data_IF_439688260569
#
_entry.id   IF_439688260569
#
_cell.length_a   1.000
_cell.length_b   1.000
_cell.length_c   1.000
_cell.angle_alpha   90.00
_cell.angle_beta   90.00
_cell.angle_gamma   90.00
#
_symmetry.space_group_name_H-M   'P 1'
#
loop_
_entity.id
_entity.type
_entity.pdbx_description
1 polymer ?
#
# COMPACT_ATOMS: atom_id res chain seq x y z
N UNK A 1 -32.35 4.63 13.48
CA UNK A 1 -33.13 5.39 14.26
C UNK A 1 -33.48 5.60 15.21
N UNK A 2 -34.47 3.94 15.85
CA UNK A 2 -35.27 3.80 17.05
C UNK A 2 -33.52 3.33 18.10
N UNK A 3 -32.15 3.10 17.43
CA UNK A 3 -31.27 3.29 18.72
C UNK A 3 -30.96 4.69 18.67
N UNK A 4 -30.73 5.56 18.01
CA UNK A 4 -30.27 6.84 18.16
C UNK A 4 -31.36 7.89 19.35
N UNK A 5 -32.29 7.00 19.02
CA UNK A 5 -33.33 7.84 19.81
C UNK A 5 -33.52 7.20 21.43
N UNK A 6 -33.28 6.18 21.55
CA UNK A 6 -33.11 5.41 22.80
C UNK A 6 -31.68 5.24 23.53
N UNK A 7 -30.69 5.92 22.91
CA UNK A 7 -29.62 6.27 23.27
C UNK A 7 -28.87 4.94 23.20
N UNK A 8 -28.99 4.22 22.46
CA UNK A 8 -28.48 2.60 22.83
C UNK A 8 -27.82 2.52 21.34
N UNK A 9 -27.29 3.30 20.39
CA UNK A 9 -26.47 3.77 19.24
C UNK A 9 -24.99 4.73 19.68
N UNK A 10 -23.99 3.80 19.77
CA UNK A 10 -23.06 4.80 19.57
C UNK A 10 -22.24 5.76 18.45
N UNK A 11 -22.52 7.00 17.52
CA UNK A 11 -22.65 7.71 16.68
C UNK A 11 -20.75 7.36 16.22
N UNK A 12 -19.96 7.80 17.54
CA UNK A 12 -18.49 8.05 16.96
C UNK A 12 -17.71 6.72 17.85
N UNK A 13 -18.52 5.35 17.51
CA UNK A 13 -17.44 4.14 18.09
C UNK A 13 -15.85 4.23 17.80
N UNK A 14 -14.71 4.45 18.31
CA UNK A 14 -13.52 4.63 18.75
C UNK A 14 -13.11 3.00 18.38
N UNK A 15 -12.10 3.24 16.99
CA UNK A 15 -11.48 1.87 16.73
C UNK A 15 -10.45 1.38 18.29
N UNK A 16 -10.59 0.01 18.02
CA UNK A 16 -9.84 -0.36 19.27
C UNK A 16 -7.81 -0.64 18.49
N UNK A 17 -8.34 -0.66 17.46
CA UNK A 17 -6.82 -0.85 17.05
C UNK A 17 -6.75 -0.30 15.37
N UNK A 18 -6.06 -0.31 14.49
CA UNK A 18 -5.99 0.73 13.23
C UNK A 18 -7.10 -0.24 11.85
N UNK A 19 -7.03 -1.52 12.58
CA UNK A 19 -8.05 -2.38 11.73
C UNK A 19 -9.18 -3.38 12.81
N UNK A 20 -9.72 -3.75 11.81
CA UNK A 20 -10.81 -4.34 12.67
C UNK A 20 -10.93 -6.15 13.05
N UNK A 21 -10.79 -6.20 14.55
CA UNK A 21 -10.53 -7.03 14.99
C UNK A 21 -11.15 -8.57 14.95
N UNK A 22 -10.36 -9.61 14.62
CA UNK A 22 -11.57 -10.86 14.49
C UNK A 22 -12.25 -11.41 15.38
N UNK A 23 -13.61 -11.72 15.52
CA UNK A 23 -14.35 -11.98 16.99
C UNK A 23 -14.13 -13.44 16.68
N UNK A 24 -13.38 -14.22 15.98
CA UNK A 24 -12.98 -15.54 15.96
C UNK A 24 -12.27 -15.66 17.12
N UNK A 25 -12.35 -17.19 18.03
CA UNK A 25 -11.58 -17.03 19.25
C UNK A 25 -10.67 -17.50 19.26
N UNK A 26 -10.12 -17.59 18.32
CA UNK A 26 -8.75 -18.40 18.00
C UNK A 26 -7.64 -17.24 18.05
N UNK A 27 -8.62 -15.76 17.38
CA UNK A 27 -7.45 -14.77 17.12
C UNK A 27 -7.29 -13.73 18.19
N UNK A 28 -8.09 -14.21 19.23
CA UNK A 28 -8.48 -13.01 20.31
C UNK A 28 -7.38 -12.08 20.95
N UNK A 29 -5.96 -13.01 20.99
CA UNK A 29 -4.72 -12.34 21.17
C UNK A 29 -3.68 -11.67 19.91
N UNK A 30 -4.66 -11.31 18.70
CA UNK A 30 -3.87 -11.34 17.69
C UNK A 30 -4.18 -9.77 17.99
N UNK A 31 -2.87 -8.76 17.53
CA UNK A 31 -3.32 -7.58 17.66
C UNK A 31 -1.97 -6.68 16.81
N UNK A 32 -0.77 -7.50 15.84
CA UNK A 32 0.06 -6.75 15.59
C UNK A 32 -0.33 -7.90 13.91
N UNK A 33 -0.19 -6.80 12.83
CA UNK A 33 -0.28 -7.24 11.21
C UNK A 33 0.63 -6.45 10.11
N UNK A 34 1.01 -6.98 9.34
CA UNK A 34 1.52 -6.63 8.43
C UNK A 34 0.50 -5.56 7.57
N UNK A 35 1.15 -4.59 7.08
CA UNK A 35 0.11 -3.23 6.43
C UNK A 35 0.05 -3.67 5.03
N UNK A 36 0.02 -4.30 5.03
CA UNK A 36 0.05 -4.89 3.35
C UNK A 36 -1.37 -4.99 2.93
N UNK A 37 -1.69 -6.06 4.06
CA UNK A 37 -3.74 -6.23 3.58
C UNK A 37 -4.33 -5.04 4.13
N UNK A 38 -4.25 -3.81 4.44
CA UNK A 38 -4.78 -3.06 4.94
C UNK A 38 -6.34 -2.53 4.27
N UNK A 39 -6.17 -2.90 3.14
CA UNK A 39 -7.28 -2.72 2.10
C UNK A 39 -8.49 -4.22 1.47
N UNK A 40 -7.33 -5.29 2.40
CA UNK A 40 -7.70 -6.50 1.86
C UNK A 40 -7.62 -7.15 2.89
N UNK A 41 -8.90 -6.90 4.41
CA UNK A 41 -8.77 -7.50 5.64
C UNK A 41 -9.16 -9.17 5.20
N UNK A 42 -10.47 -9.23 4.34
CA UNK A 42 -10.82 -10.75 4.11
C UNK A 42 -9.79 -11.61 4.01
N UNK A 43 -8.95 -11.04 2.86
CA UNK A 43 -7.56 -11.76 2.19
C UNK A 43 -6.79 -12.46 3.35
N UNK A 44 -6.07 -11.35 3.93
CA UNK A 44 -5.85 -11.19 5.12
C UNK A 44 -5.95 -13.21 6.39
N UNK A 45 -7.17 -12.80 6.38
CA UNK A 45 -8.26 -13.31 7.60
C UNK A 45 -7.92 -14.82 6.59
N UNK A 46 -8.08 -14.89 5.83
CA UNK A 46 -8.21 -16.38 4.77
C UNK A 46 -6.92 -16.81 4.44
N UNK A 47 -6.08 -16.14 4.32
CA UNK A 47 -4.81 -16.84 4.39
C UNK A 47 -3.95 -16.97 5.26
N UNK A 48 -4.66 -16.77 6.65
CA UNK A 48 -3.84 -16.84 7.80
C UNK A 48 -4.51 -17.77 8.95
N UNK A 49 -6.32 -18.28 8.21
CA UNK A 49 -6.63 -19.06 9.35
C UNK A 49 -6.29 -19.99 9.75
N UNK A 50 -5.30 -21.27 9.02
CA UNK A 50 -5.13 -22.19 9.18
C UNK A 50 -4.06 -21.82 10.63
N UNK A 51 -3.66 -21.03 11.14
CA UNK A 51 -2.44 -20.32 11.77
C UNK A 51 -2.85 -21.26 12.80
N UNK A 52 -2.18 -21.86 13.70
CA UNK A 52 -2.42 -22.35 15.32
C UNK A 52 -2.56 -21.08 16.02
N UNK A 53 -1.46 -20.39 15.86
CA UNK A 53 -1.21 -19.25 17.53
C UNK A 53 -1.01 -17.60 16.16
N UNK A 54 -1.60 -16.75 16.73
CA UNK A 54 -1.39 -15.48 16.30
C UNK A 54 -0.65 -14.70 17.02
N UNK A 55 0.01 -13.89 16.16
CA UNK A 55 1.25 -12.97 16.79
C UNK A 55 0.43 -12.09 17.84
N UNK A 56 1.28 -11.51 18.63
CA UNK A 56 0.91 -10.70 20.11
C UNK A 56 1.98 -9.89 20.57
N UNK A 57 1.75 -8.85 20.39
CA UNK A 57 3.13 -7.38 20.96
C UNK A 57 4.07 -7.70 19.87
N UNK A 58 4.75 -8.21 19.33
CA UNK A 58 5.74 -8.31 18.34
C UNK A 58 5.59 -8.97 17.05
N UNK A 59 5.57 -8.54 15.82
CA UNK A 59 5.77 -9.48 14.63
C UNK A 59 6.73 -9.82 15.16
N UNK A 60 6.82 -11.47 15.52
CA UNK A 60 7.58 -12.45 15.11
C UNK A 60 8.41 -13.00 14.04
N UNK A 61 9.66 -13.85 14.15
CA UNK A 61 10.36 -14.17 12.99
C UNK A 61 9.22 -14.97 11.87
N UNK A 62 8.54 -14.50 11.11
CA UNK A 62 7.60 -15.09 9.96
C UNK A 62 7.84 -16.14 9.00
N UNK A 63 9.13 -16.88 9.59
CA UNK A 63 9.80 -18.41 8.85
C UNK A 63 8.36 -19.19 9.50
N UNK A 64 7.70 -19.39 9.98
CA UNK A 64 7.03 -20.06 10.17
C UNK A 64 5.17 -19.86 10.67
N UNK A 65 4.30 -19.92 10.46
CA UNK A 65 3.95 -20.60 8.94
C UNK A 65 3.55 -19.85 7.67
N UNK A 66 3.87 -20.32 6.96
CA UNK A 66 3.75 -20.30 5.38
C UNK A 66 2.46 -19.23 5.21
N UNK A 67 2.10 -17.84 4.84
CA UNK A 67 1.05 -17.59 4.55
C UNK A 67 0.25 -18.57 3.50
N UNK A 68 -0.66 -19.06 3.42
CA UNK A 68 -1.40 -20.31 2.83
C UNK A 68 -1.00 -19.44 0.92
N UNK A 69 -1.31 -20.68 -0.18
CA UNK A 69 -0.89 -20.50 -0.82
C UNK A 69 -2.40 -20.16 -1.66
N UNK A 70 -1.87 -19.00 -2.73
CA UNK A 70 -3.29 -18.90 -3.57
C UNK A 70 -3.75 -20.10 -4.24
N UNK A 71 -4.96 -20.98 -3.99
CA UNK A 71 -5.37 -22.03 -4.54
C UNK A 71 -6.43 -21.83 -5.11
N UNK A 72 -7.35 -22.22 -6.18
CA UNK A 72 -8.50 -21.66 -7.34
C UNK A 72 -9.38 -20.81 -6.13
N UNK A 73 -10.02 -21.33 -4.89
CA UNK A 73 -10.76 -20.94 -3.92
C UNK A 73 -11.03 -19.92 -4.01
N UNK A 74 -9.41 -18.86 -4.08
CA UNK A 74 -9.13 -17.24 -3.82
C UNK A 74 -9.90 -16.88 -4.48
N UNK A 75 -10.64 -16.91 -6.04
CA UNK A 75 -10.91 -16.35 -6.84
C UNK A 75 -12.04 -15.52 -6.27
N UNK A 76 -13.03 -16.24 -5.54
CA UNK A 76 -14.07 -15.44 -4.50
C UNK A 76 -13.22 -14.05 -3.96
N UNK A 77 -12.12 -14.24 -3.37
CA UNK A 77 -11.62 -13.05 -2.71
C UNK A 77 -10.41 -12.43 -3.69
N UNK A 78 -10.41 -12.68 -5.13
CA UNK A 78 -9.89 -11.70 -6.29
C UNK A 78 -10.91 -10.94 -6.99
N UNK A 79 -12.40 -11.27 -6.96
CA UNK A 79 -13.47 -10.95 -7.48
C UNK A 79 -13.56 -9.12 -7.00
N UNK A 80 -13.66 -8.41 -7.53
CA UNK A 80 -14.10 -6.89 -6.92
C UNK A 80 -15.64 -6.96 -6.57
N UNK A 81 -16.34 -6.28 -6.23
CA UNK A 81 -17.69 -5.90 -5.57
C UNK A 81 -18.82 -5.94 -7.15
N UNK A 82 -17.95 -4.99 -7.87
CA UNK A 82 -18.23 -3.98 -8.85
C UNK A 82 -18.74 -4.93 -10.08
N UNK A 83 -19.88 -4.88 -11.39
CA UNK A 83 -20.29 -5.61 -12.33
C UNK A 83 -18.59 -5.05 -13.11
N UNK A 84 -18.49 -6.04 -13.85
CA UNK A 84 -17.49 -5.75 -15.20
C UNK A 84 -17.93 -4.40 -16.10
N UNK A 85 -19.30 -4.18 -16.44
CA UNK A 85 -19.33 -2.81 -16.93
C UNK A 85 -19.08 -1.97 -15.84
N UNK A 86 -19.31 -1.60 -15.12
CA UNK A 86 -19.32 -0.45 -14.56
C UNK A 86 -17.51 -0.49 -13.96
N UNK A 87 -17.04 -1.50 -13.81
CA UNK A 87 -15.54 -1.32 -14.05
C UNK A 87 -14.62 -0.86 -15.37
N UNK A 88 -15.46 -1.67 -16.53
CA UNK A 88 -15.07 -1.20 -17.94
C UNK A 88 -15.01 1.01 -18.03
N UNK A 89 -15.88 1.25 -17.08
CA UNK A 89 -16.31 2.74 -17.35
C UNK A 89 -15.52 3.30 -16.74
N UNK A 90 -15.24 2.87 -15.43
CA UNK A 90 -14.25 3.34 -14.61
C UNK A 90 -12.88 3.47 -14.91
N UNK A 91 -11.89 1.98 -15.55
CA UNK A 91 -10.91 1.99 -15.63
C UNK A 91 -10.52 2.36 -17.53
N UNK A 92 -11.32 2.16 -17.72
CA UNK A 92 -11.28 2.39 -19.81
C UNK A 92 -11.91 1.10 -20.53
N UNK A 93 -12.75 1.51 -21.28
CA UNK A 93 -13.43 0.21 -22.19
C UNK A 93 -12.36 0.35 -23.02
N UNK A 94 -11.21 1.28 -23.66
CA UNK A 94 -9.92 0.88 -24.63
C UNK A 94 -8.85 1.60 -23.64
N UNK A 95 -7.88 1.02 -23.89
CA UNK A 95 -6.31 1.45 -23.17
C UNK A 95 -5.56 1.06 -24.49
N UNK A 96 -4.87 2.95 -24.67
CA UNK A 96 -4.42 3.17 -25.32
C UNK A 96 -3.02 3.01 -25.05
N UNK A 97 -2.24 2.84 -24.38
CA UNK A 97 -0.67 3.21 -23.80
C UNK A 97 -0.72 2.77 -22.17
N UNK A 98 0.65 3.06 -21.46
CA UNK A 98 0.49 2.80 -19.91
C UNK A 98 0.12 4.44 -19.14
N UNK A 99 0.29 5.42 -19.70
CA UNK A 99 -0.54 6.56 -19.35
C UNK A 99 -2.26 6.44 -19.38
N UNK A 100 -2.81 5.84 -20.19
CA UNK A 100 -4.39 5.21 -19.65
C UNK A 100 -4.22 4.63 -18.63
N UNK A 101 -3.59 3.79 -18.10
CA UNK A 101 -3.98 3.08 -16.37
C UNK A 101 -3.11 4.22 -15.62
N UNK A 102 -2.17 5.63 -15.64
CA UNK A 102 -1.70 5.98 -14.34
C UNK A 102 -2.63 7.22 -14.60
N UNK A 103 -3.66 7.40 -15.72
CA UNK A 103 -4.80 8.18 -15.52
C UNK A 103 -6.36 7.91 -14.24
N UNK A 104 -5.95 6.68 -14.35
CA UNK A 104 -7.42 5.85 -13.40
C UNK A 104 -6.58 5.82 -12.08
N UNK A 105 -5.61 5.47 -11.77
CA UNK A 105 -4.90 5.82 -10.42
C UNK A 105 -5.01 7.29 -10.01
N UNK A 106 -4.64 7.95 -10.77
CA UNK A 106 -4.97 9.76 -10.52
C UNK A 106 -6.07 9.76 -10.29
N UNK A 107 -7.43 9.65 -10.82
CA UNK A 107 -8.67 9.79 -10.84
C UNK A 107 -9.48 8.99 -9.45
N UNK A 108 -8.51 7.88 -9.43
CA UNK A 108 -9.22 7.70 -7.70
C UNK A 108 -8.90 7.66 -7.12
N UNK A 109 -7.11 8.84 -6.75
CA UNK A 109 -6.91 9.64 -5.57
C UNK A 109 -7.56 10.64 -5.41
N UNK A 110 -7.36 11.28 -6.67
CA UNK A 110 -8.41 12.61 -7.16
C UNK A 110 -9.80 12.84 -6.25
N UNK A 111 -10.42 11.90 -7.12
CA UNK A 111 -11.99 11.98 -6.91
C UNK A 111 -12.59 12.47 -7.51
N UNK A 112 -12.08 12.66 -9.07
CA UNK A 112 -12.22 13.54 -10.11
C UNK A 112 -12.96 12.23 -10.78
N UNK A 113 -13.90 13.09 -11.87
CA UNK A 113 -14.22 11.95 -13.28
C UNK A 113 -13.32 11.92 -13.82
N UNK A 114 -13.09 10.51 -14.55
CA UNK A 114 -12.10 10.34 -15.77
C UNK A 114 -13.20 11.17 -17.42
N UNK A 115 -12.01 10.89 -18.40
CA UNK A 115 -12.51 12.01 -19.59
C UNK A 115 -13.73 11.32 -20.30
N UNK A 116 -14.70 9.94 -19.69
CA UNK A 116 -15.98 9.57 -19.89
C UNK A 116 -17.12 10.68 -18.89
N UNK A 117 -16.58 11.32 -17.96
CA UNK A 117 -17.87 11.58 -16.70
C UNK A 117 -18.16 10.93 -15.54
N UNK A 118 -17.03 9.20 -15.97
CA UNK A 118 -17.34 8.34 -14.89
C UNK A 118 -16.43 8.72 -13.11
N UNK A 119 -16.58 8.41 -12.24
CA UNK A 119 -15.58 8.93 -10.90
C UNK A 119 -14.82 7.29 -10.57
N UNK A 120 -13.93 7.12 -10.52
CA UNK A 120 -13.28 5.55 -10.07
C UNK A 120 -13.84 5.71 -8.64
N UNK A 121 -14.28 4.64 -8.21
CA UNK A 121 -14.18 4.37 -6.69
C UNK A 121 -13.72 3.20 -6.14
N UNK A 122 -13.31 2.67 -6.96
CA UNK A 122 -12.49 1.47 -7.02
C UNK A 122 -11.04 1.21 -7.75
N UNK A 123 -9.98 0.42 -7.16
CA UNK A 123 -8.88 -0.03 -7.67
C UNK A 123 -8.57 -1.45 -7.59
N UNK A 124 -7.72 -3.13 -8.49
CA UNK A 124 -7.76 -3.92 -8.21
C UNK A 124 -7.23 -4.27 -6.41
N UNK A 125 -7.11 -2.90 -5.94
CA UNK A 125 -5.91 -3.07 -4.61
C UNK A 125 -7.03 -2.63 -3.55
N UNK A 126 -8.32 -2.02 -3.95
CA UNK A 126 -8.53 -1.05 -3.17
C UNK A 126 -10.11 -1.24 -3.41
N UNK A 127 -11.00 -2.04 -2.81
CA UNK A 127 -12.66 -1.74 -2.91
C UNK A 127 -13.50 -1.55 -2.24
N UNK A 128 -12.50 -0.27 -1.55
CA UNK A 128 -12.85 0.53 -0.67
C UNK A 128 -12.79 1.94 -0.63
N UNK A 129 -13.43 2.79 -0.46
CA UNK A 129 -12.91 4.43 -0.48
C UNK A 129 -11.61 4.81 0.44
N UNK A 130 -11.15 5.97 -0.25
CA UNK A 130 -9.73 6.24 0.80
C UNK A 130 -10.14 6.74 2.13
N UNK A 131 -9.36 6.23 2.91
CA UNK A 131 -8.96 6.33 4.18
C UNK A 131 -9.01 7.78 4.59
N UNK A 132 -9.32 8.06 5.62
CA UNK A 132 -9.43 9.77 6.10
C UNK A 132 -7.85 10.36 6.14
N UNK A 133 -7.07 9.68 6.32
CA UNK A 133 -5.63 9.86 6.55
C UNK A 133 -4.96 9.82 5.16
N UNK A 134 -5.60 9.44 4.06
CA UNK A 134 -4.58 9.62 2.84
C UNK A 134 -5.20 10.98 2.18
N UNK A 135 -6.17 11.92 2.95
CA UNK A 135 -6.84 12.92 2.03
C UNK A 135 -5.37 14.06 2.16
N UNK A 136 -4.69 13.91 3.81
CA UNK A 136 -3.65 14.20 3.99
C UNK A 136 -2.34 14.55 2.80
N UNK A 137 -2.18 13.71 1.80
CA UNK A 137 -1.42 13.58 0.95
C UNK A 137 -2.00 13.09 -0.38
N UNK A 138 -2.61 13.85 -0.39
CA UNK A 138 -3.67 13.31 -1.77
C UNK A 138 -3.10 14.09 -3.18
N UNK A 139 -2.60 15.34 -2.89
CA UNK A 139 -2.25 16.07 -3.45
C UNK A 139 -0.85 15.51 -4.33
N UNK A 140 -0.23 14.93 -3.28
CA UNK A 140 1.26 14.63 -3.61
C UNK A 140 1.19 13.32 -4.01
N UNK A 141 0.12 11.99 -3.67
CA UNK A 141 0.10 11.24 -4.54
C UNK A 141 -0.57 11.14 -5.75
N UNK A 142 -1.38 12.06 -6.67
CA UNK A 142 -2.08 12.62 -7.52
C UNK A 142 -1.02 12.69 -8.32
N UNK A 143 0.12 13.50 -7.90
CA UNK A 143 1.15 13.43 -8.71
C UNK A 143 2.20 12.69 -9.46
N UNK A 144 2.01 11.58 -8.25
CA UNK A 144 3.41 11.19 -8.39
C UNK A 144 2.64 9.49 -9.78
N UNK A 145 1.24 9.36 -9.13
CA UNK A 145 0.50 8.52 -9.60
C UNK A 145 0.21 8.93 -11.10
N UNK A 146 0.62 10.18 -12.12
CA UNK A 146 0.57 10.86 -13.04
C UNK A 146 2.03 10.54 -13.49
N UNK A 147 2.83 10.15 -12.76
CA UNK A 147 3.67 10.27 -13.06
C UNK A 147 4.57 8.62 -13.43
N UNK A 148 3.63 7.67 -13.23
CA UNK A 148 4.21 6.38 -13.25
C UNK A 148 4.53 5.98 -12.32
N UNK A 149 4.18 6.61 -10.95
CA UNK A 149 4.10 5.68 -9.52
C UNK A 149 3.09 5.23 -8.98
N UNK A 150 2.71 4.10 -9.53
CA UNK A 150 1.19 3.56 -9.27
C UNK A 150 0.81 3.06 -7.88
N UNK A 151 0.73 4.10 -6.64
CA UNK A 151 0.24 3.60 -5.60
C UNK A 151 -1.26 3.10 -5.38
N UNK A 152 -0.80 2.18 -4.15
CA UNK A 152 -1.98 1.07 -3.67
C UNK A 152 -2.04 0.97 -2.29
N UNK A 153 -0.70 1.63 -1.32
CA UNK A 153 -0.91 1.61 -0.08
C UNK A 153 -0.24 2.60 0.64
N UNK A 154 -0.54 3.69 1.45
CA UNK A 154 0.08 4.85 1.72
C UNK A 154 -0.22 5.34 3.25
N UNK A 155 0.63 5.56 4.00
CA UNK A 155 0.07 6.37 5.48
C UNK A 155 1.11 7.61 5.99
N UNK A 156 0.64 8.37 6.22
CA UNK A 156 1.25 9.59 6.78
C UNK A 156 1.94 9.59 7.72
N UNK A 157 2.68 10.34 7.97
CA UNK A 157 3.83 10.55 9.37
C UNK A 157 3.22 11.12 10.53
N UNK A 158 2.89 10.57 11.53
CA UNK A 158 2.41 10.75 12.93
C UNK A 158 2.92 11.07 13.73
N UNK A 159 3.73 12.25 14.27
CA UNK A 159 4.12 12.48 15.62
C UNK A 159 3.86 12.85 16.79
N UNK A 160 3.04 11.71 17.38
CA UNK A 160 2.27 11.46 19.05
C UNK A 160 0.85 12.62 19.19
N UNK A 161 0.13 12.46 18.19
CA UNK A 161 -1.11 12.92 18.24
C UNK A 161 -2.15 12.26 19.21
N UNK A 162 -3.00 13.11 19.43
CA UNK A 162 -3.84 12.19 20.61
C UNK A 162 -4.22 10.83 20.26
N UNK A 163 -4.55 9.99 20.91
CA UNK A 163 -5.27 8.84 20.92
C UNK A 163 -6.87 8.92 20.41
N UNK A 164 -7.13 10.48 20.44
CA UNK A 164 -8.85 10.53 20.52
C UNK A 164 -8.75 11.11 18.91
N UNK A 165 -7.57 11.70 18.29
CA UNK A 165 -7.81 12.17 17.12
C UNK A 165 -8.69 11.32 15.88
N UNK A 166 -9.64 12.47 15.29
CA UNK A 166 -10.75 11.75 14.56
C UNK A 166 -10.11 11.35 13.03
N UNK A 167 -8.98 11.30 13.04
CA UNK A 167 -8.25 10.92 11.23
C UNK A 167 -7.35 9.84 11.73
N UNK A 168 -6.72 10.04 12.82
CA UNK A 168 -6.03 8.76 13.02
C UNK A 168 -5.66 7.95 14.01
N UNK A 169 -6.48 8.74 15.17
CA UNK A 169 -6.83 8.22 16.27
C UNK A 169 -6.89 6.86 16.67
N UNK A 170 -6.76 6.07 17.67
CA UNK A 170 -7.08 4.43 17.92
C UNK A 170 -7.07 4.13 19.34
N UNK A 171 -7.32 3.26 20.16
CA UNK A 171 -7.48 2.38 21.00
C UNK A 171 -7.64 3.00 21.88
N UNK A 172 -6.86 3.23 23.39
CA UNK A 172 -7.69 3.48 24.68
C UNK A 172 -7.56 5.21 24.53
N UNK A 173 -8.50 6.27 25.41
CA UNK A 173 -8.45 7.64 25.46
C UNK A 173 -7.09 7.81 26.38
N UNK A 174 -6.59 9.53 26.38
CA UNK A 174 -5.44 9.18 26.98
C UNK A 174 -4.13 9.26 26.69
N UNK A 175 -3.94 8.49 25.58
CA UNK A 175 -2.55 8.14 25.13
C UNK A 175 -2.52 9.03 23.80
N UNK A 176 -1.25 8.04 23.21
CA UNK A 176 -0.92 9.34 21.57
C UNK A 176 -0.52 8.05 20.60
N UNK A 177 -0.43 8.42 19.39
CA UNK A 177 0.12 7.83 18.51
C UNK A 177 0.35 8.32 17.68
N UNK A 178 1.29 7.10 16.85
CA UNK A 178 2.45 7.31 16.57
C UNK A 178 2.58 6.41 14.74
N UNK A 179 3.41 7.36 13.15
CA UNK A 179 3.15 6.17 12.44
C UNK A 179 4.42 6.58 11.90
N UNK A 180 5.17 6.17 11.22
CA UNK A 180 6.23 6.40 9.92
C UNK A 180 5.39 6.51 8.42
N UNK A 181 6.25 7.19 8.17
CA UNK A 181 5.76 7.56 7.19
C UNK A 181 5.88 6.31 5.57
N UNK A 182 5.00 6.10 5.01
CA UNK A 182 5.25 5.02 4.32
C UNK A 182 4.44 4.80 2.67
N UNK A 183 4.87 4.14 1.80
CA UNK A 183 4.30 4.20 0.00
C UNK A 183 4.62 3.04 -0.13
N UNK A 184 3.68 2.42 -0.86
CA UNK A 184 3.82 0.96 -1.93
C UNK A 184 2.88 1.45 -3.21
N UNK A 185 3.97 0.71 -4.37
CA UNK A 185 3.17 1.44 -5.39
C UNK A 185 4.24 0.49 -6.52
N UNK A 186 3.79 0.35 -7.72
CA UNK A 186 3.93 -0.37 -9.30
C UNK A 186 4.86 0.92 -9.69
N UNK A 187 6.17 0.39 -10.25
CA UNK A 187 6.49 1.41 -11.07
C UNK A 187 7.35 0.79 -12.08
N UNK A 188 7.71 1.18 -13.71
CA UNK A 188 8.39 0.42 -14.22
C UNK A 188 10.08 0.13 -14.18
N UNK A 189 10.78 -0.75 -14.52
CA UNK A 189 12.12 -1.27 -14.89
C UNK A 189 12.91 0.02 -14.38
N UNK A 190 12.56 0.88 -15.58
CA UNK A 190 13.70 2.41 -15.52
C UNK A 190 13.30 3.49 -14.87
N UNK A 191 12.67 3.35 -14.17
CA UNK A 191 12.19 4.25 -12.92
C UNK A 191 13.04 3.26 -11.41
N UNK A 192 12.79 2.12 -11.39
CA UNK A 192 13.31 1.02 -10.43
C UNK A 192 15.26 1.36 -10.06
N UNK A 193 15.50 1.41 -11.70
CA UNK A 193 16.97 1.63 -12.22
C UNK A 193 17.67 2.68 -11.05
N UNK A 194 16.35 4.15 -11.46
CA UNK A 194 17.05 5.61 -10.83
C UNK A 194 16.79 5.55 -9.75
N UNK A 195 15.48 4.86 -9.44
CA UNK A 195 15.19 4.65 -7.64
C UNK A 195 16.61 4.02 -6.70
N UNK A 196 17.33 3.21 -6.92
CA UNK A 196 18.26 2.31 -6.85
C UNK A 196 19.92 3.37 -6.39
N UNK A 197 19.89 3.80 -7.17
CA UNK A 197 20.88 4.93 -7.80
C UNK A 197 20.17 6.00 -6.30
N UNK A 198 19.38 6.33 -6.42
CA UNK A 198 18.75 7.56 -5.14
C UNK A 198 18.76 7.20 -4.16
N UNK A 199 18.37 6.11 -3.72
CA UNK A 199 18.30 5.64 -2.49
C UNK A 199 19.22 5.22 -1.56
N UNK A 200 20.44 5.06 -2.25
CA UNK A 200 21.73 5.38 -1.87
C UNK A 200 22.27 6.63 -1.22
N UNK A 201 21.60 7.63 -1.46
CA UNK A 201 22.11 8.72 -0.85
C UNK A 201 21.17 8.91 0.29
N UNK A 202 20.32 8.41 0.73
CA UNK A 202 19.23 8.37 1.90
C UNK A 202 19.50 7.07 3.03
N UNK A 203 20.56 6.44 2.26
CA UNK A 203 20.82 5.54 3.17
C UNK A 203 20.68 4.94 4.20
N UNK A 204 20.54 4.76 5.95
CA UNK A 204 19.36 3.96 6.68
C UNK A 204 18.22 4.98 6.96
N UNK A 205 18.14 5.76 6.56
CA UNK A 205 16.53 6.94 6.78
C UNK A 205 15.44 6.10 6.06
N UNK A 206 15.61 5.59 5.22
CA UNK A 206 14.41 5.30 4.40
C UNK A 206 14.88 3.12 4.16
N UNK A 207 14.01 2.63 4.90
CA UNK A 207 13.92 1.23 4.12
C UNK A 207 13.06 1.02 3.30
N UNK A 208 13.60 -0.15 2.15
CA UNK A 208 12.82 -0.36 0.71
C UNK A 208 12.95 -1.73 0.55
N UNK A 209 12.02 -2.38 0.03
CA UNK A 209 12.16 -3.40 -0.83
C UNK A 209 11.08 -3.67 -1.70
N UNK A 210 11.87 -3.71 -2.84
CA UNK A 210 11.46 -4.05 -4.34
C UNK A 210 11.89 -5.48 -4.92
N UNK A 211 10.69 -6.11 -5.55
CA UNK A 211 10.48 -7.05 -6.09
C UNK A 211 9.71 -7.39 -7.28
N UNK A 212 9.81 -8.14 -8.31
CA UNK A 212 8.97 -8.27 -9.72
C UNK A 212 8.45 -9.28 -9.20
N UNK A 213 7.55 -9.88 -10.38
CA UNK A 213 6.57 -10.87 -10.69
C UNK A 213 7.47 -12.41 -10.57
N UNK A 214 8.61 -12.41 -11.32
CA UNK A 214 9.39 -13.51 -11.01
C UNK A 214 10.37 -13.97 -9.98
N UNK A 215 9.94 -12.62 -8.63
CA UNK A 215 10.30 -12.75 -7.34
C UNK A 215 11.88 -12.37 -7.14
N UNK A 216 12.34 -11.79 -8.04
CA UNK A 216 13.80 -10.94 -7.74
C UNK A 216 13.23 -9.98 -7.04
N UNK A 217 14.23 -9.36 -5.89
CA UNK A 217 14.21 -8.77 -4.98
C UNK A 217 15.18 -8.32 -4.07
N UNK A 218 15.22 -6.89 -3.68
CA UNK A 218 16.27 -6.11 -3.72
C UNK A 218 15.70 -5.72 -2.22
N UNK A 219 16.32 -5.96 -1.16
CA UNK A 219 15.80 -5.00 0.19
C UNK A 219 17.49 -4.90 1.06
N UNK A 220 17.02 -3.49 1.79
CA UNK A 220 17.99 -3.02 3.11
C UNK A 220 17.42 -3.26 4.44
N UNK A 221 16.44 -4.62 4.35
CA UNK A 221 16.21 -4.68 5.43
C UNK A 221 17.07 -5.49 6.59
N UNK A 222 17.43 -4.85 7.82
CA UNK A 222 18.36 -5.89 8.38
C UNK A 222 17.99 -7.04 9.17
N UNK A 223 18.67 -7.88 8.61
CA UNK A 223 18.48 -9.64 9.05
C UNK A 223 17.20 -9.61 8.34
N UNK A 224 16.54 -9.46 7.12
CA UNK A 224 14.91 -9.54 6.81
C UNK A 224 13.88 -9.11 8.41
N UNK A 225 14.26 -7.97 9.51
CA UNK A 225 13.38 -8.23 10.38
C UNK A 225 12.24 -7.05 10.12
N UNK A 226 11.08 -7.58 11.01
CA UNK A 226 9.76 -6.49 10.43
C UNK A 226 10.14 -5.52 11.24
N UNK A 227 9.71 -4.17 10.66
CA UNK A 227 10.05 -2.42 10.90
C UNK A 227 8.82 -2.48 11.44
N UNK A 228 8.68 -1.81 12.87
CA UNK A 228 6.88 -1.57 13.38
C UNK A 228 6.64 0.02 12.25
N UNK A 229 5.41 0.34 11.58
CA UNK A 229 5.24 1.45 11.11
C UNK A 229 4.17 2.32 11.73
N UNK A 230 3.82 1.71 12.93
CA UNK A 230 2.62 1.98 13.50
C UNK A 230 2.73 2.04 15.21
N UNK A 231 2.29 2.74 15.76
CA UNK A 231 2.50 2.16 17.08
C UNK A 231 1.63 3.63 18.36
N UNK A 232 1.35 3.37 19.92
CA UNK A 232 0.66 3.47 20.36
C UNK A 232 0.62 3.63 22.14
N UNK A 233 1.24 4.74 22.55
CA UNK A 233 1.39 4.53 24.21
C UNK A 233 0.19 4.77 24.93
N UNK A 234 -0.38 4.64 25.64
CA UNK A 234 -1.67 4.38 26.18
C UNK A 234 -1.42 4.54 28.02
N UNK A 235 -1.76 5.57 29.05
CA UNK A 235 -1.29 5.81 30.31
C UNK A 235 -2.51 4.22 30.83
N UNK A 236 -1.24 3.43 31.59
CA UNK A 236 -1.59 2.40 32.42
C UNK A 236 -1.24 1.23 31.77
N UNK A 237 -0.83 0.98 30.23
CA UNK A 237 -0.54 -0.01 29.37
C UNK A 237 0.83 0.07 28.54
N UNK A 238 1.07 -0.78 28.40
CA UNK A 238 2.44 -1.61 27.63
C UNK A 238 1.50 -0.82 26.21
N UNK A 239 3.07 -0.58 25.52
CA UNK A 239 3.32 0.01 24.55
C UNK A 239 2.65 -1.48 23.25
N UNK A 240 1.61 -0.81 22.17
CA UNK A 240 0.69 -1.29 21.45
C UNK A 240 1.43 -1.22 19.86
N UNK A 241 1.98 -1.82 19.05
CA UNK A 241 2.38 -1.64 17.77
C UNK A 241 2.41 -2.59 16.70
N UNK A 242 0.49 -2.07 16.51
CA UNK A 242 -0.22 -3.11 15.73
C UNK A 242 0.11 -3.32 13.87
N UNK A 243 0.93 -2.35 13.57
CA UNK A 243 1.18 -2.30 12.07
C UNK A 243 2.76 -2.77 12.23
N UNK A 244 2.89 -3.56 10.81
CA UNK A 244 4.89 -3.46 10.72
C UNK A 244 5.18 -3.99 9.22
N UNK A 245 6.01 -3.05 8.85
CA UNK A 245 6.75 -3.54 7.52
C UNK A 245 7.25 -5.22 7.72
N UNK A 246 7.33 -6.03 7.08
CA UNK A 246 8.16 -7.59 7.26
C UNK A 246 8.14 -7.47 5.54
N UNK A 247 9.47 -8.15 5.36
CA UNK A 247 10.01 -8.57 4.25
C UNK A 247 9.69 -9.73 3.71
N UNK A 248 9.32 -10.93 4.72
CA UNK A 248 9.12 -12.09 4.45
C UNK A 248 7.40 -11.66 4.20
N UNK A 249 6.41 -11.32 4.90
CA UNK A 249 5.37 -11.12 4.36
C UNK A 249 4.92 -10.27 2.93
N UNK A 250 5.92 -9.31 2.47
CA UNK A 250 6.20 -8.79 1.45
C UNK A 250 6.39 -9.84 0.21
N UNK A 251 6.83 -10.73 0.05
CA UNK A 251 7.07 -11.45 -0.92
C UNK A 251 5.90 -12.10 -1.47
N UNK A 252 4.71 -12.40 -0.14
CA UNK A 252 3.58 -13.09 -1.10
C UNK A 252 2.64 -11.95 -1.27
N UNK A 253 2.95 -10.65 -2.11
CA UNK A 253 1.95 -10.01 -2.33
C UNK A 253 1.55 -10.26 -3.82
N UNK A 254 0.35 -10.12 -4.11
CA UNK A 254 -0.07 -10.83 -5.86
C UNK A 254 -0.40 -9.87 -6.95
N UNK A 255 0.62 -10.27 -7.39
CA UNK A 255 0.57 -9.51 -8.87
C UNK A 255 -0.16 -9.65 -9.43
N UNK A 256 -1.23 -11.08 -9.39
CA UNK A 256 -2.05 -11.82 -9.96
C UNK A 256 -3.46 -10.93 -10.27
N UNK A 257 -3.75 -9.56 -9.15
CA UNK A 257 -4.93 -8.84 -9.44
C UNK A 257 -4.90 -8.31 -10.71
N UNK A 258 -3.55 -7.47 -11.24
CA UNK A 258 -3.06 -7.30 -12.33
C UNK A 258 -4.31 -8.30 -13.91
N UNK A 259 -4.05 -9.53 -13.39
CA UNK A 259 -4.35 -10.15 -14.31
C UNK A 259 -6.01 -10.40 -14.40
N UNK A 260 -6.34 -10.95 -12.79
CA UNK A 260 -7.69 -11.51 -12.81
C UNK A 260 -8.81 -9.95 -12.56
N UNK A 261 -8.64 -8.43 -12.19
CA UNK A 261 -9.50 -8.04 -12.29
C UNK A 261 -9.41 -7.03 -13.55
N UNK A 262 -7.90 -6.69 -13.74
CA UNK A 262 -8.17 -5.47 -14.87
C UNK A 262 -7.91 -6.64 -16.30
N UNK A 263 -6.85 -6.86 -16.43
CA UNK A 263 -6.63 -7.94 -18.12
C UNK A 263 -7.68 -8.42 -18.29
N UNK A 264 -8.31 -9.56 -17.64
CA UNK A 264 -9.96 -10.17 -17.86
C UNK A 264 -10.83 -9.42 -18.17
N UNK A 265 -11.22 -8.00 -18.08
CA UNK A 265 -12.18 -7.25 -18.83
C UNK A 265 -11.79 -7.16 -20.19
N UNK A 266 -10.67 -7.29 -21.07
CA UNK A 266 -10.35 -7.40 -22.14
C UNK A 266 -10.85 -8.37 -22.72
N UNK A 267 -10.74 -8.88 -24.02
CA UNK A 267 -10.79 -9.92 -25.25
C UNK A 267 -9.06 -10.43 -24.78
N UNK A 268 -8.87 -11.28 -25.29
CA UNK A 268 -7.30 -11.85 -24.98
C UNK A 268 -6.90 -11.14 -25.94
N UNK A 269 -6.60 -11.32 -27.40
CA UNK A 269 -6.11 -10.95 -28.38
C UNK A 269 -6.12 -8.97 -28.37
N UNK A 270 -6.78 -8.37 -27.29
CA UNK A 270 -6.50 -6.83 -27.39
C UNK A 270 -5.52 -6.16 -26.53
N UNK A 271 -5.53 -5.03 -27.75
CA UNK A 271 -4.26 -3.94 -27.31
C UNK A 271 -4.29 -3.51 -26.04
N UNK A 272 -5.88 -3.27 -25.11
CA UNK A 272 -5.81 -3.34 -23.87
C UNK A 272 -5.32 -4.24 -22.68
N UNK A 273 -5.64 -5.70 -22.89
CA UNK A 273 -5.16 -6.44 -22.76
C UNK A 273 -3.37 -6.49 -22.46
N UNK A 274 -2.92 -6.47 -23.96
CA UNK A 274 -1.26 -6.18 -23.89
C UNK A 274 -0.78 -5.43 -23.12
N UNK A 275 -1.18 -3.83 -22.78
CA UNK A 275 -0.72 -3.21 -22.25
C UNK A 275 -0.63 -3.59 -20.65
N UNK A 276 -1.67 -3.95 -19.78
CA UNK A 276 -2.12 -4.46 -18.41
C UNK A 276 -1.01 -5.66 -18.30
N UNK A 277 -1.05 -6.68 -19.49
CA UNK A 277 -0.06 -7.65 -19.65
C UNK A 277 1.31 -7.45 -19.40
N UNK A 278 1.37 -6.24 -20.34
CA UNK A 278 3.46 -5.66 -20.46
C UNK A 278 3.48 -4.78 -18.70
N UNK A 279 2.34 -4.20 -18.18
CA UNK A 279 2.81 -3.76 -16.88
C UNK A 279 3.03 -5.05 -15.63
N UNK A 280 1.89 -6.07 -15.55
CA UNK A 280 2.16 -6.93 -14.87
C UNK A 280 3.74 -8.01 -15.14
N UNK A 281 4.01 -8.10 -16.42
CA UNK A 281 5.04 -8.86 -16.33
C UNK A 281 6.96 -7.98 -16.25
N UNK A 282 6.81 -6.86 -16.25
CA UNK A 282 8.12 -5.70 -16.29
C UNK A 282 7.90 -4.94 -15.28
N UNK A 283 6.55 -5.01 -14.61
CA UNK A 283 6.87 -3.05 -13.46
C UNK A 283 7.28 -4.09 -12.39
N UNK A 284 8.07 -3.47 -11.24
CA UNK A 284 8.19 -3.71 -9.88
C UNK A 284 7.09 -3.48 -8.58
N UNK A 285 7.03 -4.20 -7.46
CA UNK A 285 5.90 -3.32 -6.83
C UNK A 285 7.42 -3.12 -5.75
N UNK A 286 7.26 -1.91 -4.99
CA UNK A 286 7.95 -1.19 -4.37
C UNK A 286 7.56 -0.76 -3.30
N UNK A 287 8.17 -1.40 -1.96
CA UNK A 287 7.36 -0.02 -0.63
C UNK A 287 8.88 0.60 -0.10
N UNK A 288 8.13 1.50 0.50
CA UNK A 288 9.50 2.60 1.03
C UNK A 288 8.76 3.21 2.38
N UNK A 289 9.64 3.31 3.35
CA UNK A 289 9.51 3.63 4.80
C UNK A 289 10.33 4.62 5.26
N UNK A 290 10.01 5.97 5.64
CA UNK A 290 10.96 6.91 6.38
C UNK A 290 10.75 6.59 7.76
N UNK A 291 12.26 5.72 8.50
CA UNK A 291 12.26 5.95 9.96
C UNK A 291 11.84 7.31 10.46
N UNK A 292 12.83 8.31 10.17
CA UNK A 292 12.70 9.57 10.64
C UNK A 292 10.83 10.44 11.17
N UNK A 293 10.35 9.43 11.86
CA UNK A 293 8.78 10.27 11.86
C UNK A 293 8.64 11.37 12.70
N UNK A 294 9.89 12.00 13.41
CA UNK A 294 9.36 13.27 14.09
C UNK A 294 9.90 14.40 13.24
N UNK A 295 9.99 14.28 11.66
CA UNK A 295 10.57 15.22 10.60
C UNK A 295 9.32 14.89 9.49
N UNK A 296 9.77 16.33 9.06
CA UNK A 296 8.64 15.87 7.48
C UNK A 296 9.40 14.78 6.43
N UNK A 297 8.63 13.97 5.95
CA UNK A 297 8.78 13.03 5.29
C UNK A 297 9.74 12.99 3.76
N UNK A 298 10.70 12.45 3.73
CA UNK A 298 11.52 12.42 3.04
C UNK A 298 11.14 11.85 1.31
N UNK A 299 10.35 10.82 1.66
CA UNK A 299 9.50 9.93 0.20
C UNK A 299 9.26 10.85 -0.73
N UNK A 300 8.86 11.80 -0.78
CA UNK A 300 8.55 12.42 -2.11
C UNK A 300 9.60 13.08 -2.23
N UNK A 301 10.70 13.32 -1.64
CA UNK A 301 11.61 13.95 -2.26
C UNK A 301 12.42 13.26 -2.99
N UNK A 302 12.56 11.62 -2.29
CA UNK A 302 13.06 10.35 -3.12
C UNK A 302 12.21 10.34 -4.08
N UNK A 303 11.37 10.37 -3.90
CA UNK A 303 10.44 10.37 -5.91
C UNK A 303 11.14 11.47 -6.77
N UNK A 304 10.76 12.88 -6.47
CA UNK A 304 11.27 13.55 -6.94
C UNK A 304 13.01 14.31 -7.12
N UNK A 305 14.14 13.17 -6.62
CA UNK A 305 15.06 12.99 -7.26
C UNK A 305 15.36 11.96 -8.32
N UNK A 306 14.82 10.68 -7.72
CA UNK A 306 14.57 9.81 -8.73
C UNK A 306 14.01 10.30 -10.56
N UNK A 307 13.23 11.39 -10.53
CA UNK A 307 12.17 11.75 -11.66
C UNK A 307 13.62 12.80 -12.09
N UNK A 308 14.87 13.58 -11.75
CA UNK A 308 15.61 14.22 -11.78
C UNK A 308 16.43 13.65 -12.44
N UNK A 309 16.94 12.68 -11.79
CA UNK A 309 17.94 11.51 -12.62
C UNK A 309 17.10 10.84 -14.08
N UNK A 310 16.27 10.44 -14.35
CA UNK A 310 15.62 10.18 -15.37
C UNK A 310 15.43 11.10 -16.16
N UNK A 311 15.61 12.41 -15.99
CA UNK A 311 15.26 13.27 -17.09
C UNK A 311 16.78 14.26 -17.08
N UNK A 312 17.97 13.62 -16.60
CA UNK A 312 19.01 14.42 -17.13
C UNK A 312 19.43 13.80 -17.45
N UNK A 313 19.67 14.66 -19.02
CA UNK A 313 20.70 14.42 -20.08
C UNK A 313 22.27 13.57 -19.61
N UNK A 314 22.37 12.93 -20.64
CA UNK A 314 23.26 11.46 -19.91
C UNK A 314 24.72 12.53 -20.45
N UNK A 315 24.79 13.62 -20.82
CA UNK A 315 26.22 14.38 -20.90
C UNK A 315 26.41 15.19 -20.26
N UNK A 316 27.32 14.63 -19.26
CA UNK A 316 28.29 15.48 -18.09
C UNK A 316 28.98 14.48 -17.54
N UNK A 317 29.43 13.92 -17.80
CA UNK A 317 30.67 12.02 -17.67
C UNK A 317 31.25 11.64 -18.92
N UNK A 318 32.15 12.91 -18.93
CA UNK A 318 32.46 12.56 -20.24
C UNK A 318 34.44 13.02 -20.82
N UNK A 319 35.34 12.69 -19.88
CA UNK A 319 36.67 13.16 -20.05
C UNK A 319 37.43 14.58 -18.97
N UNK A 320 38.00 14.12 -18.33
CA UNK A 320 39.40 15.22 -17.48
C UNK A 320 39.68 15.21 -18.88
N UNK A 321 40.54 17.14 -19.24
CA UNK A 321 41.26 17.52 -19.75
C UNK A 321 42.46 17.03 -19.62
N UNK A 322 43.23 16.18 -20.32
CA UNK A 322 44.31 16.08 -20.45
C UNK A 322 44.91 17.41 -20.75
N UNK A 323 45.79 18.10 -20.15
CA UNK A 323 47.42 18.11 -20.04
C UNK A 323 48.05 18.76 -19.45
#
# INVERSE_FOLDING_TARGET
EVLRRLGLWNEDPRRPLPWAVSAHPKRRVEDVRPIFWASRPKSYIYRTQEWDEFPNGRWGNSSSPAFGELKDYYLFYLKSKSPRDELLKMWGEELTSEESVFEVFRCYIAGEPNRNGHKVTCLPWNDDPLAAETNLMKAELAKVNRLGILTINSQPRIHGKPSTDPVVGWGPPGGYVFQKAYLEFFTSSENVKALQAVLKKYGQRVNYHIVNVKGENITNAHDLQPNAVTWGIFPGREIIQPTVVDPVSFMTRPFALWIEQWAKLYEEESPSRMIIQYIHDNYFLVNLVDNDFPLESCLWQVLEDMYQLLNCPAEAVSCPPGH
#
